data_IF_657552144239
#
_entry.id   IF_657552144239
#
_cell.length_a   1.000
_cell.length_b   1.000
_cell.length_c   1.000
_cell.angle_alpha   90.00
_cell.angle_beta   90.00
_cell.angle_gamma   90.00
#
_symmetry.space_group_name_H-M   'P 1'
#
loop_
_entity.id
_entity.type
_entity.pdbx_description
1 polymer ?
#
# COMPACT_ATOMS: atom_id res chain seq x y z
N UNK A 1 -9.80 13.33 -24.63
CA UNK A 1 -9.06 12.85 -24.13
C UNK A 1 -7.98 12.43 -24.16
N UNK A 2 -6.79 12.80 -23.76
CA UNK A 2 -5.48 11.98 -24.12
C UNK A 2 -5.60 10.57 -24.14
N UNK A 3 -4.29 9.68 -24.19
CA UNK A 3 -4.30 8.44 -23.71
C UNK A 3 -3.59 7.96 -22.12
N UNK A 4 -3.33 9.61 -22.38
CA UNK A 4 -2.38 9.73 -20.27
C UNK A 4 -3.44 9.90 -19.73
N UNK A 5 -4.69 10.28 -19.92
CA UNK A 5 -5.81 10.86 -19.24
C UNK A 5 -6.41 9.78 -19.12
N UNK A 6 -6.85 8.67 -20.31
CA UNK A 6 -7.50 6.98 -20.34
C UNK A 6 -6.90 6.45 -19.33
N UNK A 7 -5.28 6.52 -18.97
CA UNK A 7 -4.84 5.54 -18.01
C UNK A 7 -4.96 5.92 -16.66
N UNK A 8 -5.01 7.25 -16.50
CA UNK A 8 -5.19 8.29 -15.27
C UNK A 8 -6.87 7.45 -14.18
N UNK A 9 -7.77 7.47 -15.26
CA UNK A 9 -9.05 6.66 -14.66
C UNK A 9 -9.16 5.28 -14.57
N UNK A 10 -8.28 4.71 -15.68
CA UNK A 10 -8.49 2.97 -15.32
C UNK A 10 -7.62 2.77 -14.16
N UNK A 11 -6.78 3.27 -13.91
CA UNK A 11 -6.01 3.39 -12.70
C UNK A 11 -6.38 3.15 -11.85
N UNK A 12 -7.04 4.71 -11.76
CA UNK A 12 -7.87 5.05 -10.17
C UNK A 12 -9.43 4.01 -9.91
N UNK A 13 -9.36 3.88 -11.02
CA UNK A 13 -11.07 2.23 -11.19
C UNK A 13 -10.29 1.57 -10.82
N UNK A 14 -9.45 1.04 -11.07
CA UNK A 14 -8.86 -0.26 -10.99
C UNK A 14 -8.54 -0.78 -9.63
N UNK A 15 -7.51 0.33 -8.82
CA UNK A 15 -7.16 0.33 -7.49
C UNK A 15 -8.62 0.39 -6.44
N UNK A 16 -9.22 1.59 -6.99
CA UNK A 16 -10.05 2.35 -5.89
C UNK A 16 -11.35 0.76 -5.91
N UNK A 17 -11.34 0.20 -7.01
CA UNK A 17 -12.08 -1.09 -7.09
C UNK A 17 -11.47 -2.24 -5.58
N UNK A 18 -10.49 -2.33 -6.15
CA UNK A 18 -9.92 -3.74 -5.61
C UNK A 18 -9.50 -3.56 -3.90
N UNK A 19 -9.23 -2.11 -3.92
CA UNK A 19 -8.70 -1.70 -2.53
C UNK A 19 -9.34 -2.32 -1.39
N UNK A 20 -11.43 -2.23 -1.10
CA UNK A 20 -11.98 -3.28 -0.15
C UNK A 20 -11.64 -4.23 0.22
N UNK A 21 -11.22 -5.22 -0.95
CA UNK A 21 -11.71 -6.86 -1.19
C UNK A 21 -10.30 -6.77 -0.54
N UNK A 22 -9.45 -6.41 -0.46
CA UNK A 22 -8.10 -6.42 -0.08
C UNK A 22 -7.92 -6.13 1.85
N UNK A 23 -9.15 -4.94 1.70
CA UNK A 23 -8.76 -4.83 3.34
C UNK A 23 -9.75 -5.86 4.07
N UNK A 24 -10.88 -6.15 3.40
CA UNK A 24 -11.91 -7.14 4.26
C UNK A 24 -11.53 -8.17 5.43
N UNK A 25 -9.70 -9.32 4.89
CA UNK A 25 -9.61 -10.31 5.58
C UNK A 25 -8.97 -9.92 6.63
N UNK A 26 -8.08 -8.12 6.39
CA UNK A 26 -7.65 -8.09 7.62
C UNK A 26 -8.78 -7.45 8.40
N UNK A 27 -9.63 -6.79 7.78
CA UNK A 27 -10.44 -6.37 8.77
C UNK A 27 -11.30 -7.25 10.10
N UNK A 28 -11.93 -8.09 9.15
CA UNK A 28 -12.58 -9.32 10.05
C UNK A 28 -11.38 -9.73 10.88
N UNK A 29 -10.21 -10.28 10.59
CA UNK A 29 -9.51 -10.64 11.97
C UNK A 29 -9.52 -10.15 12.57
N UNK A 30 -9.10 -8.55 12.33
CA UNK A 30 -8.66 -7.45 13.73
C UNK A 30 -10.29 -7.48 14.46
N UNK A 31 -11.41 -7.61 13.98
CA UNK A 31 -12.83 -7.68 14.92
C UNK A 31 -13.03 -8.89 15.22
N UNK A 32 -12.35 -10.03 15.10
CA UNK A 32 -13.04 -11.39 15.54
C UNK A 32 -12.00 -11.48 16.88
N UNK A 33 -10.31 -10.98 16.92
CA UNK A 33 -9.50 -11.34 17.50
C UNK A 33 -9.38 -9.91 18.84
N UNK A 34 -9.71 -9.01 18.40
CA UNK A 34 -9.67 -7.70 18.95
C UNK A 34 -11.05 -7.79 20.42
N UNK A 35 -10.56 -7.45 21.19
CA UNK A 35 -11.67 -7.58 22.28
C UNK A 35 -12.27 -6.07 22.71
N UNK A 36 -11.30 -5.34 22.62
CA UNK A 36 -11.96 -4.01 22.86
C UNK A 36 -11.04 -2.76 21.67
N UNK A 37 -12.10 -2.47 20.61
CA UNK A 37 -11.56 -1.32 19.44
C UNK A 37 -12.16 -0.27 20.23
N UNK A 38 -11.43 0.86 20.30
CA UNK A 38 -11.68 2.21 21.34
C UNK A 38 -12.94 2.71 20.42
N UNK A 39 -13.17 2.91 18.49
CA UNK A 39 -14.06 3.72 18.16
C UNK A 39 -15.36 2.68 17.56
N UNK A 40 -15.50 1.17 18.36
CA UNK A 40 -16.26 -0.21 17.66
C UNK A 40 -16.70 -0.22 18.91
N UNK A 41 -18.38 0.04 18.51
CA UNK A 41 -19.36 -0.25 19.92
C UNK A 41 -19.28 -1.93 19.58
N UNK A 42 -19.43 -2.54 21.51
CA UNK A 42 -19.54 -3.98 21.39
C UNK A 42 -20.80 -4.48 20.64
N UNK A 43 -22.02 -3.95 20.23
CA UNK A 43 -23.15 -4.38 19.46
C UNK A 43 -22.76 -4.40 18.03
N UNK A 44 -21.87 -3.08 17.44
CA UNK A 44 -21.44 -2.89 15.74
C UNK A 44 -20.99 -4.15 15.75
N UNK A 45 -19.78 -4.66 16.77
CA UNK A 45 -18.70 -5.33 16.65
C UNK A 45 -19.15 -6.75 15.90
N UNK A 46 -20.30 -7.53 17.07
CA UNK A 46 -21.12 -8.33 17.08
C UNK A 46 -21.64 -8.81 15.90
N UNK A 47 -22.35 -7.42 15.33
CA UNK A 47 -22.96 -7.61 14.01
C UNK A 47 -21.95 -7.66 13.06
N UNK A 48 -20.53 -6.83 12.93
CA UNK A 48 -19.67 -7.30 11.61
C UNK A 48 -19.12 -9.26 11.95
N UNK A 49 -19.27 -9.67 13.51
CA UNK A 49 -18.68 -10.90 13.47
C UNK A 49 -19.73 -11.96 12.70
N UNK A 50 -20.59 -11.81 12.96
CA UNK A 50 -21.81 -12.81 12.42
C UNK A 50 -22.58 -12.04 11.07
N UNK A 51 -21.78 -11.43 10.25
CA UNK A 51 -22.14 -11.33 8.69
C UNK A 51 -21.87 -12.45 7.80
N UNK A 52 -22.71 -12.67 6.88
CA UNK A 52 -22.54 -13.89 6.23
C UNK A 52 -21.11 -13.40 5.39
N UNK A 53 -20.43 -13.94 4.65
CA UNK A 53 -19.40 -14.28 3.39
C UNK A 53 -20.04 -12.78 2.80
N UNK A 54 -21.44 -13.32 1.77
CA UNK A 54 -21.89 -12.79 0.71
C UNK A 54 -22.50 -11.04 1.44
N UNK A 55 -22.50 -11.01 2.71
CA UNK A 55 -22.59 -9.71 3.41
C UNK A 55 -21.18 -8.75 3.11
N UNK A 56 -20.25 -9.48 3.70
CA UNK A 56 -18.84 -8.86 2.97
C UNK A 56 -18.94 -8.82 1.95
N UNK A 57 -19.02 -9.52 1.00
CA UNK A 57 -18.97 -8.98 -0.60
C UNK A 57 -20.02 -7.77 -0.77
N UNK A 58 -20.86 -7.43 -0.40
CA UNK A 58 -21.57 -6.20 -0.70
C UNK A 58 -21.05 -4.97 -0.25
N UNK A 59 -20.66 -5.12 1.06
CA UNK A 59 -20.11 -3.91 1.60
C UNK A 59 -18.67 -3.67 0.89
N UNK A 60 -17.95 -4.68 0.55
CA UNK A 60 -16.84 -4.18 0.06
C UNK A 60 -17.43 -3.99 -1.66
N UNK A 61 -18.18 -4.13 -2.21
CA UNK A 61 -18.60 -3.53 -3.75
C UNK A 61 -19.12 -2.03 -3.18
N UNK A 62 -19.96 -1.76 -2.65
CA UNK A 62 -20.27 -0.44 -1.95
C UNK A 62 -19.15 0.30 -1.74
N UNK A 63 -18.24 0.02 -0.24
CA UNK A 63 -17.03 0.79 -0.66
C UNK A 63 -15.99 1.03 -0.93
N UNK A 64 -16.37 0.13 -2.51
CA UNK A 64 -15.23 0.32 -3.74
C UNK A 64 -16.00 1.60 -4.54
N UNK A 65 -17.08 1.54 -4.63
CA UNK A 65 -18.03 2.64 -5.37
C UNK A 65 -17.22 4.31 -4.58
N UNK A 66 -17.77 4.27 -3.48
CA UNK A 66 -16.84 5.16 -2.39
C UNK A 66 -15.86 5.66 -2.94
N UNK A 67 -15.01 4.62 -2.54
CA UNK A 67 -13.49 4.84 -2.61
C UNK A 67 -13.10 5.27 -4.29
N UNK A 68 -13.43 4.82 -5.30
CA UNK A 68 -13.76 4.80 -6.59
C UNK A 68 -13.77 6.52 -6.84
N UNK A 69 -14.76 7.59 -6.52
CA UNK A 69 -15.46 8.12 -6.30
C UNK A 69 -14.59 9.25 -5.76
N UNK A 70 -13.35 8.57 -4.20
CA UNK A 70 -12.88 9.74 -3.96
C UNK A 70 -11.76 10.18 -4.41
N UNK A 71 -11.07 8.84 -5.14
CA UNK A 71 -9.88 8.95 -6.01
C UNK A 71 -9.91 9.57 -7.35
N UNK A 72 -10.86 9.73 -7.64
CA UNK A 72 -11.34 10.18 -8.98
C UNK A 72 -11.28 11.83 -8.74
N UNK A 73 -12.03 12.26 -7.79
CA UNK A 73 -12.04 13.73 -6.97
C UNK A 73 -10.77 14.08 -6.57
N UNK A 74 -9.47 13.04 -5.81
CA UNK A 74 -8.44 13.42 -5.82
C UNK A 74 -7.60 13.95 -7.19
N UNK A 75 -7.56 12.63 -8.21
CA UNK A 75 -7.37 13.23 -9.30
C UNK A 75 -7.98 14.21 -10.20
N UNK A 76 -8.59 14.32 -10.39
CA UNK A 76 -9.02 15.34 -11.21
C UNK A 76 -8.85 16.80 -10.15
N UNK A 77 -9.42 16.81 -8.96
CA UNK A 77 -8.40 18.48 -8.48
C UNK A 77 -7.02 18.63 -8.68
N UNK A 78 -6.16 17.30 -8.47
CA UNK A 78 -4.73 17.41 -8.33
C UNK A 78 -4.70 18.39 -9.98
N UNK A 79 -5.19 17.31 -11.18
CA UNK A 79 -5.08 17.88 -12.61
C UNK A 79 -5.42 19.17 -12.87
N UNK A 80 -6.30 19.66 -12.00
CA UNK A 80 -6.41 21.19 -12.45
C UNK A 80 -5.85 22.07 -11.12
N UNK A 81 -5.50 21.53 -10.32
CA UNK A 81 -4.53 22.31 -9.69
C UNK A 81 -2.44 22.11 -9.72
N UNK A 82 -2.30 20.95 -10.16
CA UNK A 82 -1.17 21.04 -10.48
C UNK A 82 -0.55 20.62 -11.77
N UNK A 83 -1.30 20.35 -13.13
CA UNK A 83 -1.03 20.17 -14.37
C UNK A 83 -0.06 20.43 -15.02
N UNK A 84 0.65 21.52 -14.59
CA UNK A 84 1.40 22.48 -14.72
C UNK A 84 2.97 21.74 -14.23
N UNK A 85 2.79 21.00 -13.31
CA UNK A 85 4.00 20.29 -12.34
C UNK A 85 3.73 18.62 -12.50
N UNK A 86 4.64 18.37 -13.59
CA UNK A 86 4.16 16.72 -14.24
C UNK A 86 4.58 16.07 -12.69
N UNK A 87 5.75 16.73 -12.01
CA UNK A 87 6.13 16.18 -10.48
C UNK A 87 5.31 15.55 -9.66
N UNK A 88 4.69 16.17 -9.34
CA UNK A 88 3.47 16.12 -8.64
C UNK A 88 2.37 15.06 -9.14
N UNK A 89 1.74 15.05 -10.32
CA UNK A 89 0.90 14.15 -10.87
C UNK A 89 1.89 12.96 -10.62
N UNK A 90 3.02 12.40 -10.71
CA UNK A 90 3.69 11.36 -10.71
C UNK A 90 3.51 11.19 -9.24
N UNK A 91 3.85 12.25 -8.19
CA UNK A 91 3.78 11.32 -6.80
C UNK A 91 2.25 11.15 -5.98
N UNK A 92 1.13 11.53 -6.83
CA UNK A 92 0.47 11.05 -6.56
C UNK A 92 -0.46 10.09 -6.59
N UNK A 93 -0.15 9.90 -8.76
CA UNK A 93 -0.07 8.16 -9.13
C UNK A 93 1.05 7.12 -7.74
N UNK A 94 1.96 7.68 -8.14
CA UNK A 94 2.78 6.94 -6.83
C UNK A 94 2.64 6.67 -5.91
N UNK A 95 1.81 7.19 -4.95
CA UNK A 95 0.87 7.16 -3.59
C UNK A 95 -0.13 5.75 -3.73
N UNK A 96 -0.97 6.44 -4.92
CA UNK A 96 -1.98 5.12 -5.09
C UNK A 96 -1.84 4.49 -5.57
N UNK A 97 -0.06 3.81 -6.31
CA UNK A 97 0.54 2.55 -6.73
C UNK A 97 1.08 2.02 -5.38
N UNK A 98 1.57 3.23 -4.13
CA UNK A 98 2.10 2.55 -3.43
C UNK A 98 1.25 1.90 -2.20
N UNK A 99 0.00 2.56 -2.28
CA UNK A 99 -1.17 2.20 -1.62
C UNK A 99 -1.60 0.67 -1.73
N UNK A 100 -2.01 0.74 -3.07
CA UNK A 100 -3.01 -0.66 -4.13
C UNK A 100 -1.70 -1.59 -3.14
N UNK A 101 0.17 -1.79 -3.33
CA UNK A 101 0.63 -2.57 -3.09
C UNK A 101 0.85 -3.47 -1.76
N UNK A 102 0.57 -2.05 -1.08
CA UNK A 102 0.83 -2.47 0.47
C UNK A 102 -0.55 -3.41 0.37
N UNK A 103 -1.64 -3.13 0.13
CA UNK A 103 -2.88 -4.13 0.58
C UNK A 103 -2.52 -5.50 -0.28
N UNK A 104 -2.19 -5.61 -1.54
CA UNK A 104 -1.69 -6.77 -2.10
C UNK A 104 -0.75 -7.66 -1.38
N UNK A 105 0.11 -7.15 -0.96
CA UNK A 105 0.98 -7.41 -0.06
C UNK A 105 0.41 -7.92 1.19
N UNK A 106 -0.04 -7.28 1.84
CA UNK A 106 -0.81 -8.16 2.68
C UNK A 106 -1.88 -8.88 2.80
N UNK A 107 -2.60 -8.67 1.71
CA UNK A 107 -3.25 -9.98 1.15
C UNK A 107 -2.91 -11.15 0.99
N UNK A 108 -1.63 -11.19 -0.02
CA UNK A 108 -0.85 -12.20 -0.51
C UNK A 108 -0.17 -13.24 0.59
N UNK A 109 -0.03 -12.23 1.63
CA UNK A 109 0.81 -13.04 2.99
C UNK A 109 -0.24 -13.84 3.76
N UNK A 110 -1.65 -13.16 4.11
CA UNK A 110 -2.82 -13.81 4.36
C UNK A 110 -3.04 -14.71 3.84
N UNK A 111 -3.03 -15.04 2.52
CA UNK A 111 -3.80 -16.15 1.90
C UNK A 111 -2.58 -17.21 1.85
N UNK A 112 -1.37 -16.69 1.73
CA UNK A 112 -0.58 -18.24 2.52
C UNK A 112 -0.30 -18.54 3.79
N UNK A 113 -0.56 -17.70 4.55
CA UNK A 113 -0.78 -18.48 6.21
C UNK A 113 -2.36 -18.88 5.85
N UNK A 114 -3.48 -18.44 5.75
CA UNK A 114 -4.57 -18.88 5.52
C UNK A 114 -4.53 -20.48 4.92
N UNK A 115 -4.02 -21.06 3.83
CA UNK A 115 -3.47 -21.88 3.17
C UNK A 115 -2.40 -22.81 3.51
N UNK A 116 -1.98 -22.46 4.61
CA UNK A 116 -0.50 -23.63 5.33
C UNK A 116 -0.84 -23.69 6.54
N UNK A 117 -1.82 -22.54 6.97
CA UNK A 117 -2.52 -22.72 8.79
C UNK A 117 -0.59 -22.23 9.46
N UNK A 118 0.30 -21.85 8.95
CA UNK A 118 1.19 -21.43 9.82
C UNK A 118 1.47 -20.05 9.63
N UNK A 119 1.50 -19.17 10.60
CA UNK A 119 0.91 -17.76 11.23
C UNK A 119 2.43 -17.01 11.82
N UNK A 120 3.45 -18.29 12.10
CA UNK A 120 4.53 -18.18 12.95
C UNK A 120 6.09 -18.92 12.60
N UNK A 121 6.84 -18.48 12.87
CA UNK A 121 8.04 -19.35 12.61
C UNK A 121 9.27 -19.37 11.47
N UNK A 122 9.79 -19.83 11.06
CA UNK A 122 10.71 -19.44 9.92
C UNK A 122 9.82 -19.83 8.55
N UNK A 123 8.81 -20.33 8.42
CA UNK A 123 7.58 -20.30 7.34
C UNK A 123 7.06 -18.90 7.03
N UNK A 124 6.69 -18.25 8.11
CA UNK A 124 6.02 -16.91 7.97
C UNK A 124 7.27 -16.13 7.27
N UNK A 125 8.22 -16.61 7.69
CA UNK A 125 9.10 -15.14 6.99
C UNK A 125 9.81 -15.45 5.44
N UNK A 126 9.65 -16.78 5.24
CA UNK A 126 9.32 -17.28 3.85
C UNK A 126 7.92 -16.80 3.10
N UNK A 127 6.66 -16.53 3.49
CA UNK A 127 5.42 -15.73 3.51
C UNK A 127 5.68 -14.75 2.71
N UNK A 128 6.10 -14.14 4.40
CA UNK A 128 6.86 -12.72 3.43
C UNK A 128 7.30 -11.87 2.74
N UNK A 129 8.69 -12.69 2.75
CA UNK A 129 9.44 -12.50 1.81
C UNK A 129 8.82 -12.98 0.30
N UNK A 130 7.91 -14.01 -0.01
CA UNK A 130 6.97 -14.06 -1.18
C UNK A 130 6.10 -12.76 -1.69
N UNK A 131 5.23 -12.37 -0.81
CA UNK A 131 4.40 -11.66 -0.38
C UNK A 131 5.23 -10.20 -1.03
N UNK A 132 6.07 -10.04 -0.31
CA UNK A 132 7.17 -8.75 -0.95
C UNK A 132 7.49 -8.83 -2.82
N UNK A 133 7.61 -9.90 -3.34
CA UNK A 133 8.58 -10.22 -4.27
C UNK A 133 6.88 -9.73 -5.13
N UNK A 134 5.58 -10.50 -5.16
CA UNK A 134 4.53 -10.31 -5.81
C UNK A 134 4.12 -9.11 -6.07
N UNK A 135 3.85 -8.19 -4.55
CA UNK A 135 4.04 -6.95 -4.64
C UNK A 135 4.72 -5.92 -5.44
N UNK A 136 6.20 -6.32 -5.03
CA UNK A 136 7.04 -5.45 -6.44
C UNK A 136 6.68 -5.89 -7.60
N UNK A 137 6.72 -6.91 -7.78
CA UNK A 137 6.56 -7.12 -8.92
C UNK A 137 5.21 -6.11 -10.04
N UNK A 138 4.16 -6.13 -9.09
CA UNK A 138 2.82 -5.64 -9.84
C UNK A 138 3.05 -3.99 -9.33
N UNK A 139 4.17 -3.87 -8.22
CA UNK A 139 4.58 -2.09 -8.34
C UNK A 139 5.53 -1.51 -9.81
N UNK A 140 6.33 -2.64 -10.21
CA UNK A 140 7.00 -2.12 -11.59
C UNK A 140 6.42 -2.07 -12.51
N UNK A 141 5.20 -3.04 -12.95
CA UNK A 141 4.06 -2.85 -13.91
C UNK A 141 3.40 -1.03 -14.03
N UNK A 142 3.07 -1.33 -12.52
CA UNK A 142 2.07 -0.16 -12.32
C UNK A 142 3.06 1.05 -12.52
N UNK A 143 4.43 1.25 -11.63
CA UNK A 143 5.12 2.54 -11.99
C UNK A 143 5.39 2.47 -13.34
N UNK A 144 5.78 1.43 -13.86
CA UNK A 144 6.18 1.83 -15.34
C UNK A 144 4.91 2.44 -15.98
N UNK A 145 3.94 1.57 -16.13
CA UNK A 145 2.45 2.09 -17.38
C UNK A 145 2.42 2.97 -16.94
N UNK A 146 1.88 3.34 -15.54
CA UNK A 146 1.01 4.49 -15.06
C UNK A 146 1.73 5.70 -14.66
N UNK A 147 2.46 5.70 -13.56
CA UNK A 147 2.95 6.41 -12.84
C UNK A 147 4.23 7.31 -13.82
N UNK A 148 5.27 6.55 -14.18
CA UNK A 148 6.23 7.06 -14.90
C UNK A 148 6.17 6.63 -16.49
N UNK A 149 5.41 6.31 -16.52
CA UNK A 149 4.51 5.74 -18.26
C UNK A 149 6.04 5.90 -19.39
N UNK A 150 6.89 4.83 -19.20
CA UNK A 150 7.83 4.98 -19.37
C UNK A 150 7.98 3.28 -20.80
N UNK A 151 8.38 3.98 -21.68
CA UNK A 151 8.59 3.21 -22.91
C UNK A 151 9.44 2.08 -23.15
N UNK A 152 10.37 2.02 -21.71
CA UNK A 152 11.65 0.85 -21.71
C UNK A 152 11.07 0.01 -21.40
N UNK A 153 11.41 -0.94 -22.39
CA UNK A 153 11.24 -2.45 -22.36
C UNK A 153 11.89 -3.57 -22.06
N UNK A 154 13.41 -3.13 -21.52
CA UNK A 154 14.16 -3.97 -20.99
C UNK A 154 14.43 -4.43 -19.48
N UNK A 155 14.70 -5.96 -19.81
CA UNK A 155 14.76 -6.53 -18.33
C UNK A 155 15.22 -5.49 -16.56
N UNK A 156 16.72 -4.75 -17.61
CA UNK A 156 17.75 -4.42 -16.62
C UNK A 156 16.93 -3.64 -16.13
N UNK A 157 15.45 -2.46 -16.56
CA UNK A 157 15.10 -1.89 -15.53
C UNK A 157 14.13 -2.39 -14.62
N UNK A 158 13.70 -3.53 -14.68
CA UNK A 158 12.95 -4.56 -14.01
C UNK A 158 14.20 -4.56 -12.43
N UNK A 159 15.31 -4.78 -12.86
CA UNK A 159 16.62 -5.56 -11.91
C UNK A 159 16.85 -3.71 -11.31
N UNK A 160 17.11 -3.01 -11.99
CA UNK A 160 17.20 -1.44 -11.34
C UNK A 160 15.79 -1.20 -10.27
N UNK A 161 14.68 -1.08 -10.76
CA UNK A 161 13.62 -1.08 -9.72
C UNK A 161 13.48 -2.14 -8.70
N UNK A 162 14.05 -3.45 -8.56
CA UNK A 162 14.13 -4.23 -7.71
C UNK A 162 15.21 -3.62 -6.92
N UNK A 163 16.36 -3.68 -7.27
CA UNK A 163 17.61 -3.18 -6.36
C UNK A 163 16.91 -1.37 -5.95
N UNK A 164 16.29 -0.84 -5.86
CA UNK A 164 16.19 0.24 -5.31
C UNK A 164 14.62 -0.09 -4.44
N UNK A 165 13.73 -0.74 -4.60
CA UNK A 165 13.28 -1.31 -3.78
C UNK A 165 13.71 -1.90 -2.96
N UNK A 166 14.56 -2.95 -2.42
CA UNK A 166 15.47 -3.66 -2.10
C UNK A 166 16.16 -2.33 -0.76
N UNK A 167 16.78 -1.76 -1.34
CA UNK A 167 17.25 -0.28 -0.41
C UNK A 167 16.46 0.49 0.12
N UNK A 168 15.61 0.69 -0.47
CA UNK A 168 14.30 1.74 0.50
C UNK A 168 13.72 0.80 1.20
N UNK A 169 13.28 -0.79 1.63
CA UNK A 169 13.33 -1.47 2.11
C UNK A 169 14.13 -1.60 3.29
N UNK A 170 15.40 -1.62 3.02
CA UNK A 170 16.40 -1.35 3.99
C UNK A 170 16.75 -0.66 4.64
N UNK A 171 16.10 0.87 3.91
CA UNK A 171 16.06 2.13 4.84
C UNK A 171 14.77 2.72 5.49
N UNK A 172 13.46 1.75 5.18
CA UNK A 172 12.21 1.77 5.80
C UNK A 172 12.61 0.52 7.25
N UNK A 173 13.40 0.02 7.15
CA UNK A 173 13.71 -1.02 8.46
C UNK A 173 14.72 -0.54 9.50
N UNK A 174 15.80 0.17 8.62
CA UNK A 174 16.88 0.68 9.53
C UNK A 174 16.37 2.22 10.21
N UNK A 175 15.40 3.17 9.59
CA UNK A 175 14.70 4.12 9.94
C UNK A 175 13.82 3.61 11.24
N UNK A 176 12.86 2.72 10.97
CA UNK A 176 12.12 2.52 11.97
C UNK A 176 13.10 2.01 13.43
N UNK A 177 14.05 0.99 13.33
CA UNK A 177 14.85 0.75 14.13
C UNK A 177 15.30 1.87 14.88
N UNK A 178 15.79 2.75 14.22
CA UNK A 178 16.58 3.97 14.98
C UNK A 178 15.22 4.82 15.86
N UNK A 179 14.39 4.99 15.14
CA UNK A 179 13.24 5.64 15.96
C UNK A 179 12.84 4.75 17.48
N UNK A 180 12.14 3.66 16.87
CA UNK A 180 12.19 3.15 18.24
C UNK A 180 12.31 2.26 19.22
N UNK A 181 13.98 1.79 18.67
CA UNK A 181 14.57 1.07 19.78
C UNK A 181 15.63 2.17 20.12
N UNK A 182 16.75 2.75 19.13
CA UNK A 182 18.05 3.25 19.53
C UNK A 182 17.47 4.51 19.80
N UNK A 183 16.53 5.64 19.46
CA UNK A 183 16.48 6.62 20.28
C UNK A 183 15.36 6.71 21.26
N UNK A 184 14.23 5.45 21.08
CA UNK A 184 13.61 5.21 22.26
C UNK A 184 12.12 6.45 22.69
N UNK A 185 11.43 6.10 22.93
CA UNK A 185 10.23 7.07 23.29
C UNK A 185 10.57 8.60 23.96
N UNK A 186 10.44 9.69 23.57
CA UNK A 186 10.40 10.77 23.86
C UNK A 186 9.21 11.20 25.01
N UNK A 187 10.11 11.89 26.32
CA UNK A 187 9.13 12.10 27.04
C UNK A 187 8.03 10.75 27.71
N UNK A 188 6.80 11.29 27.92
CA UNK A 188 5.56 10.41 28.44
C UNK A 188 4.80 10.19 27.10
N UNK A 189 5.31 10.34 26.17
CA UNK A 189 4.95 9.20 25.30
C UNK A 189 4.64 7.94 25.30
N UNK A 190 3.68 7.55 25.09
CA UNK A 190 3.62 5.79 25.22
C UNK A 190 4.54 4.99 24.00
N UNK A 191 4.87 3.98 24.37
CA UNK A 191 6.11 2.98 23.32
C UNK A 191 5.15 3.06 22.31
N UNK A 192 3.71 2.54 22.35
CA UNK A 192 2.66 2.36 21.18
C UNK A 192 2.60 3.63 20.36
N UNK A 193 2.24 4.69 20.64
CA UNK A 193 2.33 5.73 19.98
C UNK A 193 4.02 6.42 19.64
N UNK A 194 4.71 6.07 19.97
CA UNK A 194 6.32 6.42 19.58
C UNK A 194 6.85 5.13 18.50
N UNK A 195 6.25 3.92 18.33
CA UNK A 195 6.87 3.49 17.19
C UNK A 195 5.62 3.25 16.45
N UNK A 196 4.30 3.63 16.51
CA UNK A 196 3.86 4.16 15.26
C UNK A 196 4.14 5.47 14.36
N UNK A 197 4.63 6.31 15.47
CA UNK A 197 5.51 7.17 14.78
C UNK A 197 6.39 7.03 14.02
N UNK A 198 7.55 6.18 14.93
CA UNK A 198 8.71 5.73 13.96
C UNK A 198 8.13 4.94 12.55
N UNK A 199 7.38 4.16 12.52
CA UNK A 199 6.96 3.43 11.47
C UNK A 199 6.11 4.56 10.42
N UNK A 200 5.70 5.35 10.49
CA UNK A 200 5.38 6.16 9.77
C UNK A 200 6.45 7.27 8.86
N UNK A 201 7.04 7.55 10.07
CA UNK A 201 8.82 8.10 9.37
C UNK A 201 9.34 7.63 8.48
N UNK A 202 9.91 6.08 8.85
CA UNK A 202 10.39 5.24 8.25
C UNK A 202 9.32 5.09 7.07
N UNK A 203 8.59 4.98 6.61
CA UNK A 203 7.67 4.78 5.63
C UNK A 203 7.59 6.25 4.45
N UNK A 204 7.57 7.04 5.31
CA UNK A 204 7.76 8.54 4.57
C UNK A 204 9.29 8.21 3.97
N UNK A 205 9.84 8.53 4.57
CA UNK A 205 11.38 8.56 4.25
C UNK A 205 11.79 7.54 3.16
N UNK A 206 11.14 6.32 3.10
CA UNK A 206 11.64 5.15 2.30
C UNK A 206 10.80 5.25 0.69
N UNK A 207 9.72 6.37 1.46
CA UNK A 207 8.91 6.17 -0.33
C UNK A 207 9.23 7.77 -1.14
N UNK A 208 10.13 8.35 0.21
CA UNK A 208 10.78 9.72 -0.78
C UNK A 208 12.01 8.61 -1.83
N UNK A 209 12.57 7.93 -1.14
CA UNK A 209 13.87 6.98 -1.55
C UNK A 209 13.44 6.43 -2.82
N UNK A 210 12.04 5.55 -2.98
CA UNK A 210 11.61 5.07 -4.13
C UNK A 210 11.15 5.63 -4.98
N UNK A 211 10.54 6.85 -4.82
CA UNK A 211 9.96 7.83 -5.92
C UNK A 211 11.22 8.52 -6.43
N UNK A 212 12.60 9.36 -5.82
CA UNK A 212 13.96 9.62 -6.86
C UNK A 212 14.21 8.59 -7.23
N UNK A 213 14.86 6.80 -6.39
CA UNK A 213 15.56 6.31 -7.33
C UNK A 213 14.80 5.85 -8.78
N UNK A 214 13.61 5.37 -8.63
CA UNK A 214 12.33 4.95 -9.70
C UNK A 214 12.23 6.15 -10.78
N UNK A 215 12.16 7.07 -10.60
CA UNK A 215 12.22 9.01 -11.33
C UNK A 215 13.61 8.74 -12.50
N UNK A 216 14.71 8.59 -11.68
CA UNK A 216 16.05 9.48 -12.23
C UNK A 216 17.13 8.02 -12.13
N UNK A 217 16.86 6.94 -11.45
CA UNK A 217 17.35 5.72 -11.94
C UNK A 217 16.58 4.78 -12.76
N UNK A 218 15.74 4.41 -12.82
CA UNK A 218 15.17 2.97 -13.13
C UNK A 218 14.64 3.46 -14.54
N UNK A 219 13.43 4.80 -14.40
CA UNK A 219 12.81 5.42 -15.84
C UNK A 219 13.10 6.80 -16.13
N UNK A 220 14.63 6.82 -15.80
CA UNK A 220 15.41 8.35 -16.67
C UNK A 220 14.66 8.20 -17.97
N UNK A 221 14.22 9.16 -18.36
CA UNK A 221 14.00 9.52 -19.63
C UNK A 221 15.19 10.23 -20.55
#
# INVERSE_FOLDING_TARGET
MSLSDKKDYWGVVLIGFCVPFFLIPTVNNVIRDETKIPFLSQNLRQYFIDLSFLSWLFFALLFSFLLIAIFLLVLFTAKKLVANIPVLLQIIRFVFVGGFNTLLDWGVVNLLVFISGLSSGWQFYFFKATSFLVANIASYFWNKNWTFQSDKKNSSAFWQFFVVSLLGLLINVSTAWVIVDFIGPIREISAIIWMQFGLLTATAISMVWNFIGYKLIVFKK
#
